data_IF_700393391023
#
_entry.id   IF_700393391023
#
_cell.length_a   1.000
_cell.length_b   1.000
_cell.length_c   1.000
_cell.angle_alpha   90.00
_cell.angle_beta   90.00
_cell.angle_gamma   90.00
#
_symmetry.space_group_name_H-M   'P 1'
#
loop_
_entity.id
_entity.type
_entity.pdbx_description
1 polymer ?
#
# COMPACT_ATOMS: atom_id res chain seq x y z
N UNK A 1 -14.03 9.05 25.84
CA UNK A 1 -15.94 9.60 25.68
C UNK A 1 -14.77 10.54 24.69
N UNK A 2 -16.09 10.65 23.69
CA UNK A 2 -15.81 11.10 22.41
C UNK A 2 -16.33 12.85 22.99
N UNK A 3 -15.96 13.92 22.92
CA UNK A 3 -16.71 15.11 22.18
C UNK A 3 -18.22 15.40 21.56
N UNK A 4 -18.62 16.23 21.50
CA UNK A 4 -20.04 16.30 20.83
C UNK A 4 -19.95 16.35 19.23
N UNK A 5 -18.45 16.34 18.74
CA UNK A 5 -18.24 16.55 17.39
C UNK A 5 -17.39 15.43 17.03
N UNK A 6 -17.07 14.13 17.74
CA UNK A 6 -16.35 12.87 17.42
C UNK A 6 -15.02 13.18 17.67
N UNK A 7 -14.77 14.31 18.11
CA UNK A 7 -12.93 14.64 18.76
C UNK A 7 -12.73 13.65 19.57
N UNK A 8 -11.37 12.76 19.69
CA UNK A 8 -11.26 11.43 20.56
C UNK A 8 -9.86 12.80 21.21
N UNK A 9 -9.01 12.98 20.76
CA UNK A 9 -7.35 13.08 21.67
C UNK A 9 -7.49 14.73 21.35
N UNK A 10 -7.40 15.41 22.54
CA UNK A 10 -7.30 16.35 22.96
C UNK A 10 -5.88 16.30 23.76
N UNK A 11 -5.02 17.03 22.98
CA UNK A 11 -3.46 16.91 23.68
C UNK A 11 -3.82 18.31 24.69
N UNK A 12 -2.68 18.50 25.56
CA UNK A 12 -2.55 19.52 26.35
C UNK A 12 -4.65 20.20 26.74
N UNK A 13 -5.03 19.39 27.55
CA UNK A 13 -7.04 19.75 27.53
C UNK A 13 -6.83 20.66 28.90
N UNK A 14 -5.98 20.83 29.74
CA UNK A 14 -5.61 22.01 30.75
C UNK A 14 -5.28 22.98 30.51
N UNK A 15 -6.82 23.99 29.91
CA UNK A 15 -6.73 25.38 29.62
C UNK A 15 -7.15 26.09 30.59
N UNK A 16 -6.75 27.33 31.17
CA UNK A 16 -7.23 27.65 32.00
C UNK A 16 -7.85 29.32 30.87
N UNK A 17 -8.88 29.55 30.68
CA UNK A 17 -9.71 30.79 30.37
C UNK A 17 -9.37 31.59 30.47
N UNK A 18 -8.20 31.94 31.57
CA UNK A 18 -7.84 33.66 31.47
C UNK A 18 -6.76 34.05 31.37
N UNK A 19 -6.49 32.88 29.93
CA UNK A 19 -4.91 32.67 29.60
C UNK A 19 -4.98 33.69 28.20
N UNK A 20 -4.12 34.24 27.48
CA UNK A 20 -3.92 34.71 26.15
C UNK A 20 -3.90 33.85 25.12
N UNK A 21 -4.97 34.73 24.23
CA UNK A 21 -5.38 33.35 23.19
C UNK A 21 -4.77 33.97 21.53
N UNK A 22 -4.35 33.40 21.06
CA UNK A 22 -4.10 33.29 19.12
C UNK A 22 -4.98 33.24 18.73
N UNK A 23 -6.19 34.25 18.03
CA UNK A 23 -7.06 33.61 16.95
C UNK A 23 -6.67 33.97 15.87
N UNK A 24 -6.65 33.23 14.44
CA UNK A 24 -6.75 33.01 13.09
C UNK A 24 -7.80 32.73 12.11
N UNK A 25 -7.77 33.69 11.34
CA UNK A 25 -8.66 33.15 10.33
C UNK A 25 -8.25 32.38 9.38
N UNK A 26 -8.46 30.97 9.35
CA UNK A 26 -8.23 30.00 8.03
C UNK A 26 -9.28 30.05 7.30
N UNK A 27 -8.91 29.42 5.85
CA UNK A 27 -9.91 29.23 4.55
C UNK A 27 -9.21 28.11 3.57
N UNK A 28 -9.46 26.91 3.24
CA UNK A 28 -9.16 26.13 1.86
C UNK A 28 -8.41 26.67 0.77
N UNK A 29 -7.59 26.26 1.12
CA UNK A 29 -6.53 26.19 -0.40
C UNK A 29 -6.38 25.46 -1.76
N UNK A 30 -5.87 25.13 -2.71
CA UNK A 30 -5.67 23.87 -3.60
C UNK A 30 -3.88 23.62 -2.72
N UNK A 31 -3.69 22.67 -2.84
CA UNK A 31 -2.68 22.04 -1.93
C UNK A 31 -1.78 21.64 -2.57
N UNK A 32 -2.11 20.24 -2.87
CA UNK A 32 -1.44 18.91 -3.75
C UNK A 32 -2.67 18.32 -4.81
N UNK A 33 -1.68 17.78 -5.66
CA UNK A 33 -2.57 17.10 -7.12
C UNK A 33 -2.09 15.81 -6.78
N UNK A 34 -2.89 14.91 -6.29
CA UNK A 34 -2.74 13.08 -6.23
C UNK A 34 -2.40 12.32 -7.78
N UNK A 35 -3.02 13.31 -8.88
CA UNK A 35 -3.29 12.07 -10.42
C UNK A 35 -1.21 13.05 -10.73
N UNK A 36 -1.28 12.36 -11.86
CA UNK A 36 0.14 12.68 -12.58
C UNK A 36 0.18 11.32 -13.68
N UNK A 37 1.48 11.35 -14.34
CA UNK A 37 2.42 10.13 -14.92
C UNK A 37 2.10 9.24 -14.31
N UNK A 38 1.28 7.89 -14.82
CA UNK A 38 1.65 6.51 -14.42
C UNK A 38 2.65 5.79 -14.42
N UNK A 39 3.30 5.15 -13.22
CA UNK A 39 4.41 4.98 -13.19
C UNK A 39 4.54 3.47 -12.28
N UNK A 40 5.44 2.50 -12.65
CA UNK A 40 5.79 1.72 -12.44
C UNK A 40 6.25 1.70 -10.58
N UNK A 41 6.68 0.31 -10.02
CA UNK A 41 7.18 0.84 -8.24
C UNK A 41 8.18 0.92 -8.35
N UNK A 42 9.11 1.15 -9.60
CA UNK A 42 10.23 2.11 -9.73
C UNK A 42 10.14 3.18 -10.15
N UNK A 43 9.17 3.90 -10.65
CA UNK A 43 9.16 4.96 -11.06
C UNK A 43 9.50 5.16 -12.51
N UNK A 44 9.54 4.33 -13.41
CA UNK A 44 9.50 4.52 -14.65
C UNK A 44 7.81 4.74 -15.20
N UNK A 45 7.74 5.91 -16.05
CA UNK A 45 6.60 6.38 -16.57
C UNK A 45 6.39 5.18 -17.55
N UNK A 46 5.22 4.71 -17.67
CA UNK A 46 4.17 3.70 -18.35
C UNK A 46 3.61 4.64 -19.93
N UNK A 47 3.75 4.16 -21.13
CA UNK A 47 2.54 4.31 -22.08
C UNK A 47 1.38 4.19 -21.78
N UNK A 48 0.56 4.28 -23.20
CA UNK A 48 -0.84 3.85 -23.31
C UNK A 48 -1.00 2.13 -22.48
N UNK A 49 -0.42 1.39 -23.01
CA UNK A 49 -0.17 0.11 -23.18
C UNK A 49 0.03 -0.62 -22.06
N UNK A 50 0.24 0.54 -21.03
CA UNK A 50 1.44 -0.25 -19.40
C UNK A 50 2.76 -0.16 -20.01
N UNK A 51 2.88 -0.03 -20.45
CA UNK A 51 4.67 -0.61 -20.91
C UNK A 51 6.08 0.56 -20.80
N UNK A 52 6.91 0.18 -19.62
CA UNK A 52 7.75 1.82 -19.83
C UNK A 52 8.44 1.95 -20.67
N UNK A 53 7.99 3.65 -21.00
CA UNK A 53 8.83 4.31 -22.09
C UNK A 53 10.50 4.34 -21.52
N UNK A 54 11.58 4.15 -22.15
CA UNK A 54 12.77 4.27 -22.11
C UNK A 54 13.33 5.17 -21.82
N UNK A 55 14.21 5.40 -20.94
CA UNK A 55 14.52 6.32 -20.43
C UNK A 55 13.73 7.45 -19.32
N UNK A 56 12.71 7.33 -19.28
CA UNK A 56 11.88 8.30 -18.63
C UNK A 56 11.32 8.01 -17.38
N UNK A 57 11.50 8.66 -16.53
CA UNK A 57 11.34 8.29 -14.77
C UNK A 57 10.23 9.42 -14.40
N UNK A 58 9.85 9.61 -13.59
CA UNK A 58 9.05 10.34 -12.76
C UNK A 58 8.98 10.50 -11.25
N UNK A 59 9.24 11.33 -9.90
CA UNK A 59 9.62 11.43 -8.85
C UNK A 59 8.42 12.22 -8.26
N UNK A 60 8.06 11.90 -7.13
CA UNK A 60 7.25 12.71 -6.29
C UNK A 60 5.78 13.51 -7.25
N UNK A 61 5.18 14.33 -6.76
CA UNK A 61 3.86 14.80 -7.13
C UNK A 61 3.64 15.11 -8.55
N UNK A 62 4.82 14.81 -9.25
CA UNK A 62 4.31 13.91 -10.78
C UNK A 62 3.90 13.39 -11.21
N UNK A 63 3.58 12.01 -10.29
CA UNK A 63 3.32 10.51 -10.10
C UNK A 63 1.89 10.44 -10.05
N UNK A 64 1.09 9.81 -10.27
CA UNK A 64 -0.22 9.59 -9.93
C UNK A 64 -0.12 7.90 -9.86
N UNK A 65 -1.33 7.48 -8.79
CA UNK A 65 -1.60 6.78 -7.78
C UNK A 65 -0.76 5.92 -6.71
N UNK A 66 -0.42 7.02 -6.25
CA UNK A 66 0.84 6.58 -4.95
C UNK A 66 -0.44 7.27 -3.86
N UNK A 67 -0.90 8.00 -3.95
CA UNK A 67 -1.66 8.66 -2.81
C UNK A 67 -3.08 8.63 -3.28
N UNK A 68 -3.77 7.59 -4.05
CA UNK A 68 -4.80 7.53 -4.81
C UNK A 68 -5.82 8.74 -4.97
N UNK A 69 -7.17 9.01 -4.35
CA UNK A 69 -8.03 9.83 -4.27
C UNK A 69 -7.56 11.02 -2.99
N UNK A 70 -6.85 10.66 -1.75
CA UNK A 70 -6.62 11.55 -0.78
C UNK A 70 -5.32 11.73 -0.47
N UNK A 71 -5.07 12.19 -0.69
CA UNK A 71 -2.85 12.10 0.35
C UNK A 71 -3.25 12.34 1.80
N UNK A 72 -2.53 11.38 2.26
CA UNK A 72 -2.41 12.18 3.72
C UNK A 72 -0.92 12.36 4.15
N UNK A 73 -1.43 13.37 5.01
CA UNK A 73 -0.12 14.36 5.75
C UNK A 73 0.65 13.70 6.55
N UNK A 74 2.18 14.28 5.44
CA UNK A 74 3.50 13.51 6.12
C UNK A 74 4.06 13.20 4.57
N UNK A 75 2.83 12.43 3.69
CA UNK A 75 3.37 11.26 2.90
C UNK A 75 3.82 12.01 1.64
N UNK A 76 4.03 13.48 1.31
CA UNK A 76 4.08 13.92 0.01
C UNK A 76 6.27 13.59 0.05
N UNK A 77 6.36 14.35 1.28
CA UNK A 77 7.86 14.43 1.21
C UNK A 77 8.61 13.33 0.96
N UNK A 78 8.09 12.33 1.81
CA UNK A 78 8.44 10.67 2.12
C UNK A 78 8.41 10.08 0.76
N UNK A 79 7.48 10.47 -0.41
CA UNK A 79 6.95 10.09 -1.56
C UNK A 79 8.23 10.98 -2.25
N UNK A 80 8.82 11.94 -2.37
CA UNK A 80 9.80 12.47 -3.09
C UNK A 80 11.20 11.81 -3.11
N UNK A 81 11.09 11.76 -1.82
CA UNK A 81 12.67 10.89 -1.29
C UNK A 81 12.72 9.73 -1.61
N UNK A 82 12.15 8.60 -1.29
CA UNK A 82 11.51 6.99 -1.97
C UNK A 82 11.54 7.31 -3.49
N UNK A 83 10.66 7.45 -3.79
CA UNK A 83 10.82 7.39 -5.21
C UNK A 83 12.24 8.24 -5.91
N UNK A 84 12.32 9.27 -5.63
CA UNK A 84 13.60 10.16 -5.96
C UNK A 84 15.37 8.89 -6.12
N UNK A 85 15.12 8.35 -4.83
CA UNK A 85 16.34 7.30 -5.12
C UNK A 85 15.91 6.11 -5.66
N UNK A 86 14.47 5.43 -5.84
CA UNK A 86 14.56 4.63 -6.68
C UNK A 86 14.71 4.74 -7.90
N UNK A 87 14.16 5.88 -8.37
CA UNK A 87 13.95 5.94 -9.54
C UNK A 87 15.76 6.22 -9.77
N UNK A 88 16.77 7.15 -9.46
CA UNK A 88 17.95 7.33 -9.38
C UNK A 88 18.44 6.13 -9.65
N UNK A 89 18.65 5.29 -8.48
CA UNK A 89 19.06 3.48 -8.52
C UNK A 89 18.69 2.99 -10.16
N UNK A 90 17.50 2.65 -10.16
CA UNK A 90 16.69 2.07 -10.96
C UNK A 90 17.78 2.46 -12.70
N UNK A 91 17.71 3.85 -12.44
CA UNK A 91 18.32 4.36 -13.83
C UNK A 91 19.99 4.41 -14.21
N UNK A 92 20.95 3.85 -13.04
CA UNK A 92 21.97 4.00 -13.03
C UNK A 92 21.92 2.33 -13.42
N UNK A 93 21.49 1.32 -12.37
CA UNK A 93 21.90 -0.23 -12.59
C UNK A 93 21.07 -0.54 -14.29
N UNK A 94 20.38 -0.23 -14.70
CA UNK A 94 19.28 -0.78 -15.75
C UNK A 94 19.41 0.15 -16.95
N UNK A 95 19.81 1.58 -17.01
CA UNK A 95 19.71 2.24 -18.54
C UNK A 95 21.17 2.65 -18.52
N UNK A 96 21.77 3.15 -17.55
CA UNK A 96 23.25 3.43 -17.75
C UNK A 96 24.37 2.24 -17.57
N UNK A 97 23.91 1.30 -16.75
CA UNK A 97 24.96 0.42 -16.55
C UNK A 97 25.98 1.17 -15.26
N UNK A 98 25.61 1.94 -14.49
CA UNK A 98 26.38 2.35 -13.69
C UNK A 98 26.57 1.93 -12.22
N UNK A 99 27.48 2.47 -11.40
CA UNK A 99 27.27 1.79 -10.00
C UNK A 99 26.68 2.49 -9.01
N UNK A 100 25.66 1.94 -8.07
CA UNK A 100 24.85 2.70 -7.40
C UNK A 100 25.74 3.65 -6.08
N UNK A 101 26.77 4.11 -6.25
CA UNK A 101 27.91 5.11 -5.94
C UNK A 101 28.65 6.10 -6.80
N UNK A 102 27.59 6.64 -7.58
CA UNK A 102 27.84 7.54 -9.05
C UNK A 102 28.44 9.07 -8.20
N UNK A 103 29.09 9.46 -8.63
CA UNK A 103 29.48 10.89 -8.47
C UNK A 103 29.39 11.70 -9.29
N UNK A 104 28.90 13.04 -9.77
CA UNK A 104 28.08 13.92 -10.60
C UNK A 104 29.25 14.03 -11.84
N UNK A 105 30.48 13.70 -11.71
CA UNK A 105 31.62 13.54 -12.87
C UNK A 105 31.53 12.69 -13.41
N UNK A 106 30.65 11.08 -13.11
CA UNK A 106 30.45 9.86 -13.94
C UNK A 106 29.10 10.04 -15.01
N UNK A 107 28.43 10.60 -14.28
CA UNK A 107 27.38 11.39 -15.02
C UNK A 107 28.01 11.54 -16.57
N UNK A 108 28.84 12.77 -16.90
CA UNK A 108 29.29 13.02 -17.49
C UNK A 108 29.63 12.77 -18.80
N UNK A 109 30.24 11.26 -18.60
CA UNK A 109 30.54 10.07 -19.40
C UNK A 109 29.99 8.66 -19.54
N UNK A 110 28.86 9.23 -18.85
CA UNK A 110 27.61 8.30 -18.99
C UNK A 110 27.01 7.56 -20.34
N UNK A 111 27.26 6.19 -20.78
CA UNK A 111 26.87 5.96 -22.11
C UNK A 111 25.13 6.13 -22.06
N UNK A 112 24.95 6.02 -23.51
CA UNK A 112 23.55 6.34 -24.32
C UNK A 112 22.54 5.36 -23.49
N UNK A 113 21.32 6.00 -23.06
CA UNK A 113 20.27 5.02 -22.41
C UNK A 113 20.29 4.19 -22.78
N UNK A 114 20.27 2.69 -22.62
CA UNK A 114 19.68 1.44 -22.77
C UNK A 114 18.40 1.04 -22.81
N UNK A 115 17.97 0.40 -23.72
CA UNK A 115 16.67 0.02 -23.33
C UNK A 115 16.48 -1.01 -22.14
N UNK A 116 15.45 -0.27 -21.08
CA UNK A 116 15.49 -0.79 -19.87
C UNK A 116 15.25 -2.19 -20.01
N UNK A 117 15.74 -2.80 -19.16
CA UNK A 117 15.15 -4.45 -18.74
C UNK A 117 13.54 -4.67 -18.96
N UNK A 118 13.08 -5.30 -18.97
CA UNK A 118 11.60 -5.37 -18.78
C UNK A 118 11.30 -5.59 -17.91
N UNK A 119 10.29 -4.91 -17.17
CA UNK A 119 9.70 -5.38 -16.22
C UNK A 119 9.54 -6.48 -15.72
N UNK A 120 9.45 -7.80 -14.72
CA UNK A 120 9.32 -8.63 -14.68
C UNK A 120 7.46 -8.91 -14.78
N UNK A 121 6.92 -9.57 -15.97
CA UNK A 121 4.94 -9.95 -16.19
C UNK A 121 5.32 -10.19 -14.35
N UNK A 122 3.45 -9.64 -13.92
CA UNK A 122 2.45 -10.46 -13.12
C UNK A 122 2.87 -11.65 -13.12
N UNK A 123 3.08 -12.18 -11.88
CA UNK A 123 3.28 -13.94 -11.85
C UNK A 123 1.40 -13.88 -11.82
N UNK A 124 1.01 -14.69 -12.60
CA UNK A 124 -0.66 -15.57 -12.81
C UNK A 124 -0.42 -15.90 -11.38
N UNK A 125 -1.88 -15.18 -10.77
CA UNK A 125 -2.09 -15.86 -9.29
C UNK A 125 -2.50 -17.69 -9.83
N UNK A 126 -2.32 -18.19 -9.33
CA UNK A 126 -2.91 -19.74 -8.98
C UNK A 126 -4.72 -19.43 -8.56
N UNK A 127 -5.56 -20.00 -9.10
CA UNK A 127 -7.25 -20.49 -9.40
C UNK A 127 -7.32 -20.58 -7.80
N UNK A 128 -8.53 -19.77 -7.22
CA UNK A 128 -8.81 -19.40 -5.98
C UNK A 128 -9.02 -21.23 -5.32
N UNK A 129 -9.06 -21.50 -4.08
CA UNK A 129 -10.08 -22.58 -4.18
C UNK A 129 -11.02 -22.78 -3.16
N UNK A 130 -12.05 -23.34 -4.15
CA UNK A 130 -13.20 -23.64 -3.81
C UNK A 130 -14.07 -23.39 -2.37
N UNK A 131 -15.19 -22.44 -2.16
CA UNK A 131 -15.50 -22.33 -0.68
C UNK A 131 -16.18 -23.78 0.32
N UNK A 132 -15.21 -23.55 1.20
CA UNK A 132 -15.17 -24.61 1.98
C UNK A 132 -16.67 -24.50 2.88
N UNK A 133 -17.59 -25.35 2.93
CA UNK A 133 -19.11 -25.23 3.36
C UNK A 133 -18.58 -24.96 4.89
N UNK A 134 -17.72 -25.04 5.85
CA UNK A 134 -17.38 -24.87 6.91
C UNK A 134 -16.60 -24.40 7.46
N UNK A 135 -16.30 -22.67 6.68
CA UNK A 135 -15.39 -21.98 6.94
C UNK A 135 -13.60 -22.68 6.95
N UNK A 136 -12.88 -21.58 7.73
CA UNK A 136 -11.48 -21.82 7.59
C UNK A 136 -10.96 -21.35 8.92
N UNK A 137 -10.16 -22.30 9.26
CA UNK A 137 -9.70 -22.12 10.78
C UNK A 137 -7.77 -21.32 10.41
N UNK A 138 -7.40 -20.28 11.80
CA UNK A 138 -5.99 -19.83 11.66
C UNK A 138 -4.94 -21.03 11.21
N UNK A 139 -5.23 -22.02 11.02
CA UNK A 139 -3.95 -22.89 10.68
C UNK A 139 -4.04 -23.14 9.13
N UNK A 140 -4.98 -23.09 8.84
CA UNK A 140 -5.19 -23.04 6.65
C UNK A 140 -4.78 -21.83 6.65
N UNK A 141 -5.66 -20.80 7.30
CA UNK A 141 -4.80 -19.34 6.90
C UNK A 141 -3.44 -18.52 6.65
N UNK A 142 -2.77 -20.02 7.99
CA UNK A 142 -1.45 -19.47 7.88
C UNK A 142 0.23 -19.70 6.97
N UNK A 143 -1.10 -20.69 6.00
CA UNK A 143 -0.33 -21.91 5.09
C UNK A 143 -0.44 -20.58 3.55
N UNK A 144 -1.42 -19.77 3.71
CA UNK A 144 -1.28 -18.86 2.76
C UNK A 144 -0.97 -17.56 3.00
N UNK A 145 0.68 -17.50 2.94
CA UNK A 145 1.76 -16.45 3.38
C UNK A 145 2.73 -15.60 2.23
N UNK A 146 1.79 -16.07 0.59
CA UNK A 146 3.02 -15.66 -0.02
C UNK A 146 2.21 -14.14 -0.70
N UNK A 147 3.44 -13.37 -1.67
CA UNK A 147 2.61 -12.77 -2.93
C UNK A 147 1.74 -13.28 -3.61
N UNK A 148 1.68 -14.42 -3.98
CA UNK A 148 0.71 -15.27 -5.21
C UNK A 148 -0.35 -16.18 -4.40
N UNK A 149 -0.50 -15.98 -2.71
CA UNK A 149 -1.29 -16.71 -2.27
C UNK A 149 -1.16 -15.86 -1.23
N UNK A 150 -2.11 -15.05 -0.58
CA UNK A 150 -1.96 -14.26 0.26
C UNK A 150 -3.39 -14.29 0.84
N UNK A 151 -3.58 -14.86 2.31
CA UNK A 151 -4.81 -14.75 3.14
C UNK A 151 -4.61 -13.98 4.43
N UNK A 152 -5.50 -13.23 4.79
CA UNK A 152 -5.68 -12.58 5.99
C UNK A 152 -6.59 -12.87 7.06
N UNK A 153 -7.04 -13.10 8.10
CA UNK A 153 -8.57 -12.93 9.24
C UNK A 153 -8.58 -11.45 8.93
N UNK A 154 -9.82 -10.78 9.09
CA UNK A 154 -9.99 -9.84 9.59
C UNK A 154 -11.32 -9.89 10.25
N UNK A 155 -11.61 -9.41 11.31
CA UNK A 155 -13.53 -9.23 11.71
C UNK A 155 -13.76 -10.80 12.14
N UNK A 156 -13.27 -11.99 12.20
CA UNK A 156 -13.94 -13.17 12.15
C UNK A 156 -14.13 -13.75 10.26
N UNK A 157 -13.77 -13.13 9.94
CA UNK A 157 -14.08 -13.71 8.65
C UNK A 157 -11.97 -13.44 7.79
N UNK A 158 -12.31 -14.72 7.01
CA UNK A 158 -11.06 -14.93 6.06
C UNK A 158 -11.41 -14.33 4.97
N UNK A 159 -10.13 -13.50 4.13
CA UNK A 159 -10.01 -13.02 2.82
C UNK A 159 -8.79 -13.96 2.15
N UNK A 160 -9.24 -13.92 0.81
CA UNK A 160 -7.85 -14.22 -0.08
C UNK A 160 -7.73 -12.79 -0.68
N UNK A 161 -6.47 -12.31 -0.08
CA UNK A 161 -6.26 -10.26 -0.63
C UNK A 161 -5.27 -10.72 -1.31
N UNK A 162 -5.02 -12.49 -2.64
CA UNK A 162 -4.05 -12.24 -3.66
C UNK A 162 -4.32 -11.27 -4.62
N UNK A 163 -4.97 -10.92 -5.19
CA UNK A 163 -5.68 -10.21 -6.31
C UNK A 163 -5.76 -8.37 -6.18
N UNK A 164 -6.04 -8.73 -4.79
CA UNK A 164 -6.01 -6.93 -4.35
C UNK A 164 -4.78 -6.96 -3.64
N UNK A 165 -3.77 -7.46 -3.45
CA UNK A 165 -2.36 -6.73 -3.36
C UNK A 165 -2.09 -5.76 -4.05
N UNK A 166 -2.23 -5.58 -5.22
CA UNK A 166 -1.66 -4.42 -6.39
C UNK A 166 -2.58 -3.22 -6.24
N UNK A 167 -3.84 -3.53 -5.84
CA UNK A 167 -4.80 -2.33 -5.83
C UNK A 167 -5.09 -1.75 -4.20
N UNK A 168 -4.50 -2.37 -3.51
CA UNK A 168 -4.21 -1.85 -1.85
C UNK A 168 -3.42 -0.56 -2.39
N UNK A 169 -4.51 0.59 -1.35
CA UNK A 169 -3.75 2.22 -1.41
C UNK A 169 -3.10 1.98 -0.64
N UNK A 170 -2.39 1.60 0.54
CA UNK A 170 -1.61 1.30 1.80
C UNK A 170 -0.04 0.56 1.08
N UNK A 171 -0.19 0.07 0.26
CA UNK A 171 0.60 -0.93 -0.78
C UNK A 171 0.98 -1.99 -0.69
N UNK A 172 0.90 -3.18 -0.94
CA UNK A 172 1.16 -5.07 -1.17
C UNK A 172 1.67 -5.25 0.47
N UNK A 173 3.26 -4.18 0.44
CA UNK A 173 3.69 -4.77 2.28
C UNK A 173 2.83 -4.57 3.02
N UNK A 174 2.10 -3.70 3.13
CA UNK A 174 1.13 -3.34 4.46
C UNK A 174 0.30 -4.27 4.49
N UNK A 175 -0.33 -5.20 3.88
CA UNK A 175 -1.25 -6.17 3.39
C UNK A 175 -0.06 -7.91 4.10
N UNK A 176 1.19 -7.87 3.62
CA UNK A 176 2.20 -8.75 3.55
C UNK A 176 2.78 -9.20 4.63
N UNK A 177 2.70 -8.08 5.12
CA UNK A 177 3.03 -8.35 6.96
C UNK A 177 2.27 -9.06 7.63
N UNK A 178 0.81 -9.19 7.08
CA UNK A 178 0.25 -9.83 7.61
C UNK A 178 -0.40 -11.03 7.09
N UNK A 179 0.46 -11.42 6.43
CA UNK A 179 -0.22 -12.55 5.40
C UNK A 179 -0.05 -13.87 6.27
N UNK A 180 -1.36 -14.58 6.33
CA UNK A 180 -1.32 -15.99 7.25
C UNK A 180 -1.93 -15.60 8.80
N UNK A 181 -1.70 -14.11 8.77
CA UNK A 181 -2.30 -13.69 10.27
C UNK A 181 -3.68 -13.08 10.81
N UNK A 182 -4.05 -13.07 11.56
CA UNK A 182 -5.06 -12.08 12.09
C UNK A 182 -4.58 -10.49 11.94
N UNK A 183 -5.36 -9.80 11.34
CA UNK A 183 -4.69 -8.34 10.99
C UNK A 183 -5.59 -7.77 11.48
N UNK A 184 -6.87 -7.83 12.09
CA UNK A 184 -8.27 -7.01 12.76
C UNK A 184 -7.71 -5.63 13.62
N UNK A 185 -6.80 -6.16 14.39
CA UNK A 185 -6.74 -4.84 15.11
C UNK A 185 -5.65 -3.84 14.93
N UNK A 186 -5.01 -4.37 13.91
CA UNK A 186 -4.04 -3.06 12.53
C UNK A 186 -4.69 -2.36 12.01
N UNK A 187 -5.57 -3.00 11.69
CA UNK A 187 -6.67 -2.89 9.99
C UNK A 187 -7.80 -1.61 10.73
N UNK A 188 -8.48 -2.10 12.09
CA UNK A 188 -9.32 -1.41 12.31
C UNK A 188 -8.82 0.05 13.20
N UNK A 189 -7.53 0.17 13.63
CA UNK A 189 -6.95 1.13 13.89
C UNK A 189 -6.64 2.37 12.47
N UNK A 190 -6.81 2.01 11.03
CA UNK A 190 -6.56 3.02 10.17
C UNK A 190 -8.08 2.98 9.16
N UNK A 191 -8.66 1.45 9.07
CA UNK A 191 -9.77 1.54 7.83
C UNK A 191 -10.98 1.33 8.68
N UNK A 192 -11.90 2.49 8.24
CA UNK A 192 -13.19 2.24 8.76
C UNK A 192 -13.71 1.14 8.47
N UNK A 193 -14.93 0.32 9.23
CA UNK A 193 -15.57 -0.68 9.09
C UNK A 193 -16.36 -1.52 7.97
N UNK A 194 -16.54 -0.01 6.66
CA UNK A 194 -17.29 -0.43 5.39
C UNK A 194 -16.37 -0.46 4.37
N UNK A 195 -14.81 -0.58 4.57
CA UNK A 195 -14.23 -0.48 3.94
C UNK A 195 -13.89 -2.06 2.77
N UNK A 196 -14.27 -2.80 3.73
CA UNK A 196 -13.85 -4.58 3.02
C UNK A 196 -15.15 -4.71 2.19
N UNK A 197 -16.68 -4.14 2.62
CA UNK A 197 -17.40 -4.27 1.83
C UNK A 197 -17.37 -3.18 0.45
N UNK A 198 -17.01 -2.05 0.95
CA UNK A 198 -16.86 -1.46 -0.76
C UNK A 198 -15.62 -1.41 -1.89
N UNK A 199 -14.65 -1.92 -1.15
CA UNK A 199 -13.45 -2.42 -1.75
C UNK A 199 -12.98 -3.80 -2.13
N UNK A 200 -13.63 -4.56 -1.21
CA UNK A 200 -12.95 -6.05 -1.62
C UNK A 200 -14.03 -7.49 -0.85
N UNK A 201 -15.37 -6.82 -1.45
CA UNK A 201 -16.56 -7.77 -1.25
C UNK A 201 -15.94 -9.18 -1.28
N UNK A 202 -14.99 -9.04 -3.01
CA UNK A 202 -15.43 -10.41 -3.69
C UNK A 202 -13.83 -11.04 -3.19
N UNK A 203 -13.12 -10.83 -2.34
CA UNK A 203 -12.37 -11.26 -1.50
C UNK A 203 -12.82 -12.26 -0.22
N UNK A 204 -13.95 -11.61 0.41
CA UNK A 204 -14.10 -12.49 1.76
C UNK A 204 -14.62 -14.09 1.08
N UNK A 205 -13.90 -15.16 1.61
CA UNK A 205 -14.00 -16.66 1.55
C UNK A 205 -15.32 -16.80 2.55
N UNK A 206 -14.82 -16.51 3.89
CA UNK A 206 -15.99 -17.35 4.93
C UNK A 206 -15.32 -17.11 6.29
N UNK A 207 -16.30 -17.29 6.94
CA UNK A 207 -15.88 -17.24 8.95
C UNK A 207 -14.79 -18.00 9.19
N UNK A 208 -14.21 -17.33 10.03
CA UNK A 208 -12.98 -18.10 10.96
C UNK A 208 -13.30 -19.04 11.87
N UNK A 209 -13.11 -20.55 11.97
CA UNK A 209 -13.82 -21.25 12.62
C UNK A 209 -12.61 -21.76 14.12
N UNK A 210 -13.34 -22.36 14.59
CA UNK A 210 -12.39 -23.28 15.53
C UNK A 210 -12.17 -24.80 15.07
N UNK A 211 -10.51 -25.11 15.37
CA UNK A 211 -10.86 -26.51 14.74
C UNK A 211 -11.98 -27.68 15.67
N UNK A 212 -12.57 -28.24 14.75
CA UNK A 212 -13.09 -29.16 15.57
C UNK A 212 -12.81 -30.48 16.16
N UNK A 213 -12.79 -29.94 17.85
CA UNK A 213 -11.99 -31.39 18.62
C UNK A 213 -12.82 -32.69 17.93
N UNK A 214 -11.78 -33.66 17.58
CA UNK A 214 -11.92 -34.94 17.52
C UNK A 214 -12.48 -35.30 18.67
N UNK A 215 -13.92 -36.08 18.22
CA UNK A 215 -14.35 -37.04 19.31
C UNK A 215 -14.21 -37.85 19.94
N UNK A 216 -13.76 -37.49 21.13
CA UNK A 216 -13.22 -38.30 22.25
C UNK A 216 -13.71 -39.50 21.90
N UNK A 217 -12.43 -40.77 21.88
CA UNK A 217 -13.12 -41.95 21.47
C UNK A 217 -13.76 -42.92 22.60
N UNK A 218 -14.52 -44.27 22.17
CA UNK A 218 -15.46 -44.81 23.01
C UNK A 218 -14.45 -45.71 24.26
#
# INVERSE_FOLDING_TARGET
TWDSWGKKFFKNYEYKMDDEFDVAIVTPLVHYCMGGLKIDTTGRVLDKEGKPICGLYAAGELMGGVHGNNRLGGNSLLDCVVFGRLTGKDLCENVLGLSNKLNLKDLKTAPAAQKPAPVAEKVAAAAAPAPASNGYTMEEVAKHNTESDCWVALNGEVLDVTEFLPEHPGGKLAIMTFAGKDASKEFNMIHPADVVEKYASDAVLGPVVEASAAPAAP
#
